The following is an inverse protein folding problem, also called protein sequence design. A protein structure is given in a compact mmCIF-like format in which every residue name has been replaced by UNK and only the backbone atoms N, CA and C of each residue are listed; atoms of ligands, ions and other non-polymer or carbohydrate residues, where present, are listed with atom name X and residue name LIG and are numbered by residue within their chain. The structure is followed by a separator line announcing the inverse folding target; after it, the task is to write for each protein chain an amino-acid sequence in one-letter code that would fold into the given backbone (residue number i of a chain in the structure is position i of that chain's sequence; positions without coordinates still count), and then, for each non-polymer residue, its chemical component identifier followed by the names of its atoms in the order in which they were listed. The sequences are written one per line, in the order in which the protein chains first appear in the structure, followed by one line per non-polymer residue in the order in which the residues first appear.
data_IF_440867771018
#
_entry.id   IF_440867771018
#
_cell.length_a   1.000
_cell.length_b   1.000
_cell.length_c   1.000
_cell.angle_alpha   90.00
_cell.angle_beta   90.00
_cell.angle_gamma   90.00
#
_symmetry.space_group_name_H-M   'P 1'
#
loop_
_entity.id
_entity.type
_entity.pdbx_description
1 polymer ?
#
# COMPACT_ATOMS: atom_id res chain seq x y z
N UNK A 1 30.52 15.07 41.43
CA UNK A 1 29.78 16.28 40.94
C UNK A 1 28.80 15.01 40.14
N UNK A 2 27.45 14.47 40.52
CA UNK A 2 26.63 13.78 40.17
C UNK A 2 25.91 14.60 39.04
N UNK A 3 25.99 13.80 38.11
CA UNK A 3 25.42 14.47 36.83
C UNK A 3 24.39 13.40 36.62
N UNK A 4 22.89 14.04 37.13
CA UNK A 4 21.85 13.67 37.04
C UNK A 4 21.51 13.24 35.23
N UNK A 5 21.11 12.40 34.75
CA UNK A 5 20.78 11.76 33.41
C UNK A 5 19.69 11.73 33.59
N UNK A 6 18.55 13.15 33.71
CA UNK A 6 17.01 12.55 33.32
C UNK A 6 16.84 12.58 32.25
N UNK A 7 16.01 11.86 31.82
CA UNK A 7 15.37 11.22 30.57
C UNK A 7 14.42 12.32 29.71
N UNK A 8 15.06 13.61 28.99
CA UNK A 8 14.00 14.50 28.62
C UNK A 8 13.03 13.82 28.01
N UNK A 9 11.29 14.20 28.98
CA UNK A 9 10.23 13.46 28.40
C UNK A 9 9.36 14.56 27.25
N UNK A 10 10.46 15.27 26.81
CA UNK A 10 9.94 16.20 25.47
C UNK A 10 10.42 15.62 24.45
N UNK A 11 11.19 14.11 24.11
CA UNK A 11 11.70 13.43 23.03
C UNK A 11 10.08 13.77 21.98
N UNK A 12 9.69 14.35 21.00
CA UNK A 12 9.03 14.16 19.87
C UNK A 12 9.13 12.63 20.00
N UNK A 13 8.20 11.38 20.03
CA UNK A 13 7.42 10.78 19.44
C UNK A 13 8.11 10.63 18.35
N UNK A 14 9.67 10.35 17.37
CA UNK A 14 9.39 9.94 16.34
C UNK A 14 10.32 8.69 15.90
N UNK A 15 10.56 7.72 16.84
CA UNK A 15 10.82 6.57 17.26
C UNK A 15 9.47 5.30 17.02
N UNK A 16 8.71 5.51 15.97
CA UNK A 16 7.80 4.59 15.70
C UNK A 16 8.27 4.01 13.98
N UNK A 17 8.84 3.30 13.56
CA UNK A 17 9.38 2.53 12.36
C UNK A 17 7.51 2.39 11.89
N UNK A 18 7.88 3.12 10.81
CA UNK A 18 6.38 2.85 10.08
C UNK A 18 6.02 1.32 9.81
N UNK A 19 5.30 0.33 10.37
CA UNK A 19 4.93 -0.93 10.25
C UNK A 19 4.61 -1.56 8.94
N UNK A 20 4.45 -2.51 7.59
CA UNK A 20 3.67 -2.63 6.81
C UNK A 20 2.32 -2.32 6.94
N UNK A 21 1.77 -2.88 8.04
CA UNK A 21 0.45 -2.59 7.89
C UNK A 21 0.03 -1.05 7.55
N UNK A 22 0.14 -0.33 8.57
CA UNK A 22 0.21 1.28 8.47
C UNK A 22 -0.06 1.58 7.40
N UNK A 23 1.46 1.67 6.39
CA UNK A 23 1.21 1.71 5.07
C UNK A 23 0.35 1.28 3.87
N UNK A 24 0.36 0.16 4.25
CA UNK A 24 -0.51 -1.03 3.71
C UNK A 24 -2.21 -0.44 3.55
N UNK A 25 -2.62 0.33 4.55
CA UNK A 25 -3.68 0.76 4.89
C UNK A 25 -4.20 2.17 4.24
N UNK A 26 -2.72 3.05 4.12
CA UNK A 26 -2.39 4.59 3.80
C UNK A 26 -2.77 4.10 2.08
N UNK A 27 -1.72 3.17 1.63
CA UNK A 27 -1.66 3.13 0.46
C UNK A 27 -2.82 2.18 -0.52
N UNK A 28 -3.78 1.63 0.59
CA UNK A 28 -5.41 0.94 0.16
C UNK A 28 -5.85 1.46 -1.03
N UNK A 29 -6.20 2.73 -0.87
CA UNK A 29 -7.19 3.50 -1.78
C UNK A 29 -6.61 3.69 -3.52
N UNK A 30 -5.08 4.16 -3.51
CA UNK A 30 -4.76 3.86 -4.28
C UNK A 30 -4.35 2.79 -5.26
N UNK A 31 -3.88 1.80 -4.18
CA UNK A 31 -3.91 0.33 -4.96
C UNK A 31 -4.95 -0.11 -5.18
N UNK A 32 -5.76 -0.39 -4.42
CA UNK A 32 -7.33 -0.70 -5.08
C UNK A 32 -8.08 -0.26 -6.23
N UNK A 33 -7.79 1.29 -6.78
CA UNK A 33 -7.84 1.91 -8.13
C UNK A 33 -7.13 1.44 -9.25
N UNK A 34 -5.97 1.37 -9.00
CA UNK A 34 -4.91 0.76 -9.62
C UNK A 34 -5.14 -0.53 -10.14
N UNK A 35 -5.87 -1.71 -9.30
CA UNK A 35 -6.04 -3.05 -9.40
C UNK A 35 -7.29 -3.09 -10.80
N UNK A 36 -8.06 -2.01 -9.97
CA UNK A 36 -9.25 -1.79 -10.97
C UNK A 36 -9.56 -1.33 -11.89
N UNK A 37 -8.57 -0.13 -12.39
CA UNK A 37 -8.08 -0.06 -14.10
C UNK A 37 -7.69 -1.20 -14.67
N UNK A 38 -6.56 -1.69 -14.25
CA UNK A 38 -5.75 -3.14 -14.55
C UNK A 38 -6.91 -3.85 -14.62
N UNK A 39 -7.91 -4.37 -14.11
CA UNK A 39 -8.98 -5.47 -14.40
C UNK A 39 -9.78 -4.86 -15.45
N UNK A 40 -10.12 -3.60 -15.59
CA UNK A 40 -10.83 -3.11 -16.84
C UNK A 40 -9.94 -3.44 -17.76
N UNK A 41 -9.06 -3.10 -18.10
CA UNK A 41 -7.98 -2.56 -18.82
C UNK A 41 -7.41 -4.29 -19.84
N UNK A 42 -7.40 -5.39 -18.92
CA UNK A 42 -7.36 -6.69 -18.87
C UNK A 42 -8.25 -7.40 -19.55
N UNK A 43 -9.44 -6.90 -18.68
CA UNK A 43 -10.91 -7.01 -19.62
C UNK A 43 -11.26 -6.87 -21.18
N UNK A 44 -10.76 -5.27 -21.80
CA UNK A 44 -10.63 -5.65 -23.03
C UNK A 44 -9.60 -5.68 -23.64
N UNK A 45 -8.61 -6.20 -23.32
CA UNK A 45 -7.28 -6.95 -23.91
C UNK A 45 -7.96 -8.59 -24.44
N UNK A 46 -9.03 -9.15 -23.11
CA UNK A 46 -9.39 -10.19 -23.58
C UNK A 46 -10.65 -10.62 -24.05
N UNK A 47 -11.37 -9.51 -24.37
CA UNK A 47 -12.31 -9.15 -25.52
C UNK A 47 -11.95 -9.05 -27.07
N UNK A 48 -10.88 -7.92 -27.26
CA UNK A 48 -10.27 -8.11 -28.65
C UNK A 48 -9.42 -9.51 -28.73
N UNK A 49 -9.10 -10.65 -28.18
CA UNK A 49 -9.33 -11.99 -28.23
C UNK A 49 -10.24 -12.89 -28.48
N UNK A 50 -11.66 -12.37 -28.20
CA UNK A 50 -12.77 -12.80 -28.40
C UNK A 50 -13.50 -13.54 -26.91
N UNK A 51 -12.84 -13.46 -25.98
CA UNK A 51 -13.34 -13.78 -24.41
C UNK A 51 -14.28 -12.32 -24.15
N UNK A 52 -15.03 -13.00 -23.51
CA UNK A 52 -15.90 -11.95 -22.74
C UNK A 52 -14.80 -10.83 -22.25
N UNK A 53 -15.69 -9.25 -22.10
CA UNK A 53 -15.11 -8.30 -21.07
C UNK A 53 -15.19 -8.17 -19.83
N UNK A 54 -14.59 -7.64 -18.78
CA UNK A 54 -14.67 -7.42 -17.70
C UNK A 54 -15.20 -5.67 -17.04
N UNK A 55 -16.81 -5.99 -16.80
CA UNK A 55 -17.00 -4.81 -16.82
C UNK A 55 -16.92 -3.67 -15.81
N UNK A 56 -17.00 -2.38 -16.01
CA UNK A 56 -16.33 -1.34 -14.87
C UNK A 56 -17.17 -1.69 -13.57
N UNK A 57 -18.40 -2.26 -13.26
CA UNK A 57 -18.53 -2.34 -11.81
C UNK A 57 -18.19 -3.78 -11.80
N UNK A 58 -17.77 -4.95 -12.20
CA UNK A 58 -17.18 -5.90 -11.19
C UNK A 58 -15.75 -5.48 -11.23
N UNK A 59 -15.12 -4.85 -12.48
CA UNK A 59 -13.62 -4.29 -11.89
C UNK A 59 -13.70 -3.45 -10.62
N UNK A 60 -14.20 -2.69 -9.91
CA UNK A 60 -14.54 -2.30 -8.70
C UNK A 60 -14.18 -3.09 -7.88
N UNK A 61 -15.61 -4.30 -7.96
CA UNK A 61 -15.87 -5.26 -7.01
C UNK A 61 -14.74 -6.04 -7.11
N UNK A 62 -13.89 -6.81 -7.79
CA UNK A 62 -12.81 -7.10 -7.72
C UNK A 62 -11.48 -7.18 -7.31
N UNK A 63 -11.21 -5.51 -7.48
CA UNK A 63 -10.63 -4.84 -6.90
C UNK A 63 -10.38 -4.74 -5.39
N UNK A 64 -11.72 -4.49 -4.89
CA UNK A 64 -11.80 -4.91 -3.23
C UNK A 64 -10.68 -6.01 -3.02
N UNK A 65 -10.88 -7.39 -2.66
CA UNK A 65 -10.20 -8.11 -2.70
C UNK A 65 -8.56 -8.21 -2.96
N UNK A 66 -8.48 -7.93 -4.21
CA UNK A 66 -7.32 -8.02 -4.94
C UNK A 66 -6.50 -6.81 -4.41
N UNK A 67 -7.18 -5.62 -4.03
CA UNK A 67 -6.44 -4.17 -3.70
C UNK A 67 -5.74 -4.96 -2.20
N UNK A 68 -6.22 -5.46 -1.42
CA UNK A 68 -5.33 -5.84 0.42
C UNK A 68 -3.95 -6.36 -0.38
N UNK A 69 -3.53 -7.23 -1.25
CA UNK A 69 -2.58 -7.93 -1.47
C UNK A 69 -1.62 -7.09 -2.03
N UNK A 70 -2.54 -5.96 -2.76
CA UNK A 70 -1.53 -5.04 -3.47
C UNK A 70 -0.50 -3.90 -2.82
N UNK A 71 -1.76 -3.44 -2.08
CA UNK A 71 -1.42 -2.86 -0.73
C UNK A 71 -0.35 -2.92 0.60
N UNK A 72 -0.59 -4.15 0.72
CA UNK A 72 0.46 -5.39 1.15
C UNK A 72 1.34 -5.20 0.39
N UNK A 73 1.92 -5.45 -0.93
CA UNK A 73 3.07 -5.24 -1.66
C UNK A 73 3.97 -4.01 -1.72
N UNK A 74 2.73 -2.95 -1.46
CA UNK A 74 3.37 -2.12 -2.05
C UNK A 74 3.83 -1.32 -0.22
N UNK A 75 2.57 -1.61 0.66
CA UNK A 75 3.53 -1.01 1.54
C UNK A 75 4.77 -1.78 2.53
N UNK A 76 4.89 -2.73 1.93
CA UNK A 76 6.73 -3.39 1.78
C UNK A 76 7.34 -2.77 1.07
N UNK A 77 7.32 -2.88 -0.27
CA UNK A 77 8.29 -1.72 -1.24
C UNK A 77 8.62 -0.57 -0.36
N UNK A 78 7.67 0.32 -0.23
CA UNK A 78 7.65 1.65 0.89
C UNK A 78 8.92 1.65 1.83
N UNK A 79 8.54 0.40 2.91
CA UNK A 79 9.60 0.54 3.88
C UNK A 79 10.36 -0.16 3.62
N UNK A 80 10.53 -0.84 2.67
CA UNK A 80 12.04 -1.16 2.09
C UNK A 80 12.91 0.35 1.83
N UNK A 81 12.21 1.23 0.59
CA UNK A 81 12.78 2.58 0.42
C UNK A 81 13.47 3.30 1.62
N UNK A 82 11.96 3.22 2.71
CA UNK A 82 12.38 4.11 3.77
C UNK A 82 14.16 3.70 4.97
N UNK A 83 14.05 2.20 4.90
CA UNK A 83 14.69 1.45 5.48
C UNK A 83 16.44 1.53 4.91
N UNK A 84 16.34 1.65 3.41
CA UNK A 84 17.18 2.54 2.87
C UNK A 84 17.46 3.46 2.66
N UNK A 85 16.84 4.48 3.24
CA UNK A 85 17.05 6.38 3.47
C UNK A 85 16.82 6.49 5.11
N UNK A 86 17.16 5.83 5.93
CA UNK A 86 17.48 5.29 7.15
C UNK A 86 18.83 5.10 7.52
N UNK A 87 19.24 4.42 6.77
CA UNK A 87 20.79 3.28 6.57
C UNK A 87 21.90 4.42 6.03
#
# INVERSE_FOLDING_TARGET
MSGTRSPSRKEPATEGKWPVWKLAILLYPATALTVAINLFLLGLILHSVGFGAIEPVPAILWSIPLGIPAAWLAGRWVRGLMDEADG
#
